data_IF_449726915742
#
_entry.id   IF_449726915742
#
_cell.length_a   1.000
_cell.length_b   1.000
_cell.length_c   1.000
_cell.angle_alpha   90.00
_cell.angle_beta   90.00
_cell.angle_gamma   90.00
#
_symmetry.space_group_name_H-M   'P 1'
#
loop_
_entity.id
_entity.type
_entity.pdbx_description
1 polymer ?
#
# COMPACT_ATOMS: atom_id res chain seq x y z
N UNK A 1 -14.55 19.52 5.09
CA UNK A 1 -13.72 18.07 5.66
C UNK A 1 -12.87 17.56 4.64
N UNK A 2 -11.64 17.72 3.83
CA UNK A 2 -10.70 17.36 3.16
C UNK A 2 -10.44 15.70 3.50
N UNK A 3 -10.55 14.50 2.92
CA UNK A 3 -10.28 13.34 3.08
C UNK A 3 -9.46 12.44 2.02
N UNK A 4 -8.01 11.95 2.63
CA UNK A 4 -7.40 11.23 1.47
C UNK A 4 -7.26 9.82 2.41
N UNK A 5 -7.03 8.99 1.27
CA UNK A 5 -6.86 7.24 1.29
C UNK A 5 -5.47 7.55 1.12
N UNK A 6 -4.99 6.20 1.89
CA UNK A 6 -3.60 5.76 1.08
C UNK A 6 -3.65 4.10 1.09
N UNK A 7 -3.15 3.75 0.40
CA UNK A 7 -3.26 2.90 0.30
C UNK A 7 -1.56 1.91 -0.70
N UNK A 8 -1.02 0.63 0.32
CA UNK A 8 0.38 0.20 -0.52
C UNK A 8 0.84 -0.06 -1.64
N UNK A 9 -0.37 -0.41 -2.59
CA UNK A 9 0.10 -1.13 -4.01
C UNK A 9 -0.83 -1.70 -4.15
N UNK A 10 -2.11 -1.45 -5.39
CA UNK A 10 -3.09 -2.24 -5.73
C UNK A 10 -2.79 -2.81 -7.22
N UNK A 11 -2.48 -4.26 -7.00
CA UNK A 11 -1.76 -5.20 -8.13
C UNK A 11 -3.25 -6.37 -8.54
N UNK A 12 -3.77 -6.32 -7.19
CA UNK A 12 -4.77 -7.94 -7.03
C UNK A 12 -6.06 -7.65 -6.38
N UNK A 13 -7.23 -7.71 -6.66
CA UNK A 13 -8.14 -7.61 -5.95
C UNK A 13 -8.83 -8.83 -4.72
N UNK A 14 -7.82 -8.59 -3.54
CA UNK A 14 -8.07 -9.00 -2.45
C UNK A 14 -8.62 -8.77 -1.43
N UNK A 15 -8.50 -9.24 0.09
CA UNK A 15 -9.09 -8.34 1.05
C UNK A 15 -8.85 -7.05 1.38
N UNK A 16 -7.90 -6.03 1.09
CA UNK A 16 -7.24 -5.08 1.36
C UNK A 16 -7.92 -4.34 0.49
N UNK A 17 -8.37 -4.60 -0.80
CA UNK A 17 -8.85 -4.17 -2.10
C UNK A 17 -10.31 -3.68 -1.79
N UNK A 18 -11.02 -4.97 -1.33
CA UNK A 18 -11.85 -5.01 -0.80
C UNK A 18 -12.88 -3.55 0.42
N UNK A 19 -11.23 -3.84 1.38
CA UNK A 19 -11.89 -2.37 2.66
C UNK A 19 -11.75 -1.25 1.62
N UNK A 20 -10.46 -0.96 0.90
CA UNK A 20 -10.48 0.09 0.27
C UNK A 20 -11.46 0.60 -0.90
N UNK A 21 -12.00 -0.46 -1.32
CA UNK A 21 -13.18 -0.30 -1.81
C UNK A 21 -14.46 0.12 -1.09
N UNK A 22 -14.77 -0.08 -0.01
CA UNK A 22 -15.88 0.07 0.82
C UNK A 22 -15.31 1.58 1.90
N UNK A 23 -14.17 1.66 1.72
CA UNK A 23 -13.42 2.88 2.30
C UNK A 23 -13.87 4.08 1.11
N UNK A 24 -13.20 3.81 0.11
CA UNK A 24 -13.91 4.42 -1.25
C UNK A 24 -15.54 5.00 -1.40
N UNK A 25 -16.25 3.88 -0.98
CA UNK A 25 -17.71 4.11 -0.70
C UNK A 25 -18.33 4.83 0.29
N UNK A 26 -17.63 5.06 1.22
CA UNK A 26 -17.91 6.18 2.25
C UNK A 26 -17.63 7.60 1.96
N UNK A 27 -16.71 7.47 1.11
CA UNK A 27 -15.80 9.03 0.95
C UNK A 27 -15.81 9.00 -0.76
N UNK A 28 -16.35 8.83 -1.89
CA UNK A 28 -16.21 8.68 -3.19
C UNK A 28 -15.48 10.06 -3.77
N UNK A 29 -15.32 10.50 -2.72
CA UNK A 29 -14.58 12.21 -3.45
C UNK A 29 -12.90 11.98 -2.93
N UNK A 30 -12.84 11.70 -2.43
CA UNK A 30 -11.54 11.11 -1.62
C UNK A 30 -9.88 10.29 -2.64
N UNK A 31 -9.38 11.45 -2.87
CA UNK A 31 -7.95 10.98 -4.10
C UNK A 31 -7.92 9.58 -3.06
N UNK A 32 -7.24 8.44 -3.85
CA UNK A 32 -6.44 7.41 -3.01
C UNK A 32 -5.43 7.63 -3.91
N UNK A 33 -4.05 7.67 -2.68
CA UNK A 33 -2.73 7.39 -3.02
C UNK A 33 -2.02 6.34 -2.91
N UNK A 34 -1.39 5.86 -3.52
CA UNK A 34 -0.22 4.60 -3.55
C UNK A 34 0.76 4.83 -4.63
N UNK A 35 1.43 3.71 -3.73
CA UNK A 35 2.81 3.42 -4.94
C UNK A 35 2.43 3.09 -6.16
N UNK A 36 1.85 2.03 -6.58
CA UNK A 36 1.69 1.56 -7.84
C UNK A 36 0.25 0.83 -8.08
N UNK A 37 -0.59 1.06 -9.23
CA UNK A 37 -1.14 0.62 -9.73
C UNK A 37 -1.96 -0.29 -11.35
N UNK A 38 -1.90 -1.20 -10.61
CA UNK A 38 -1.96 -2.45 -11.96
C UNK A 38 -2.86 -2.68 -12.42
N UNK A 39 -4.25 -2.18 -13.09
CA UNK A 39 -5.40 -2.65 -13.26
C UNK A 39 -5.36 -3.71 -14.48
N UNK A 40 -4.71 -4.24 -14.80
CA UNK A 40 -4.47 -5.18 -15.88
C UNK A 40 -4.21 -6.38 -15.18
N UNK A 41 -4.10 -6.67 -13.82
CA UNK A 41 -4.05 -7.82 -12.95
C UNK A 41 -4.78 -7.45 -12.16
N UNK A 42 -5.96 -7.04 -12.14
CA UNK A 42 -7.61 -7.19 -11.36
C UNK A 42 -8.20 -7.67 -12.10
N UNK A 43 -8.25 -8.41 -13.31
CA UNK A 43 -8.93 -9.44 -13.91
C UNK A 43 -10.42 -8.32 -14.26
N UNK A 44 -11.51 -8.99 -13.90
CA UNK A 44 -13.23 -8.53 -13.84
C UNK A 44 -12.87 -7.63 -13.35
N UNK A 45 -12.14 -7.53 -11.85
CA UNK A 45 -12.65 -6.08 -11.20
C UNK A 45 -12.14 -4.89 -11.39
N UNK A 46 -11.72 -4.42 -12.44
CA UNK A 46 -11.02 -3.27 -12.90
C UNK A 46 -11.68 -2.56 -13.50
N UNK A 47 -13.03 -2.80 -13.67
CA UNK A 47 -14.55 -1.85 -13.75
C UNK A 47 -14.26 -0.86 -12.41
N UNK A 48 -14.42 -1.80 -11.14
CA UNK A 48 -14.63 -1.33 -10.10
C UNK A 48 -13.61 0.21 -9.53
N UNK A 49 -12.29 -0.08 -10.32
CA UNK A 49 -11.69 0.96 -10.12
C UNK A 49 -11.29 2.07 -11.12
N UNK A 50 -12.28 2.35 -12.53
CA UNK A 50 -11.90 3.03 -13.17
C UNK A 50 -12.57 4.23 -13.06
N UNK A 51 -12.80 4.30 -12.35
CA UNK A 51 -13.71 6.15 -12.02
C UNK A 51 -12.97 6.90 -10.71
N UNK A 52 -12.27 5.96 -9.98
CA UNK A 52 -11.49 7.00 -9.00
C UNK A 52 -10.16 7.24 -9.63
N UNK A 53 -10.10 8.77 -8.60
CA UNK A 53 -8.82 9.31 -8.70
C UNK A 53 -7.95 8.58 -7.85
N UNK A 54 -7.13 7.62 -8.83
CA UNK A 54 -5.84 6.86 -8.07
C UNK A 54 -4.83 7.84 -8.63
N UNK A 55 -3.54 7.82 -7.51
CA UNK A 55 -2.53 9.32 -7.84
C UNK A 55 -1.61 8.29 -7.33
N UNK A 56 -0.70 7.73 -8.20
CA UNK A 56 0.37 6.81 -8.11
C UNK A 56 1.59 7.12 -7.94
N UNK A 57 2.97 6.86 -7.30
CA UNK A 57 3.98 7.54 -7.07
C UNK A 57 4.80 7.35 -7.71
N UNK A 58 6.30 7.71 -8.34
CA UNK A 58 7.22 7.69 -9.33
C UNK A 58 7.45 6.16 -9.79
N UNK A 59 6.88 5.21 -8.74
CA UNK A 59 7.47 3.41 -9.03
C UNK A 59 6.68 3.65 -9.98
N UNK A 60 5.40 3.67 -10.06
CA UNK A 60 4.77 3.29 -11.20
C UNK A 60 5.08 3.45 -12.96
N UNK A 61 6.62 4.35 -13.09
CA UNK A 61 7.12 4.75 -14.43
C UNK A 61 7.95 3.31 -14.59
N UNK A 62 8.46 2.65 -13.37
CA UNK A 62 9.56 1.43 -13.27
C UNK A 62 9.03 0.43 -14.81
N UNK A 63 10.10 0.09 -15.64
CA UNK A 63 9.99 -0.40 -16.27
C UNK A 63 10.05 -1.96 -15.42
N UNK A 64 8.79 -3.13 -16.10
CA UNK A 64 8.52 -4.10 -15.30
C UNK A 64 8.11 -4.10 -13.94
N UNK A 65 7.60 -3.42 -13.36
CA UNK A 65 7.31 -2.73 -12.20
C UNK A 65 6.42 -3.69 -11.42
N UNK A 66 5.38 -4.70 -12.43
CA UNK A 66 4.49 -5.58 -11.86
C UNK A 66 5.55 -6.87 -11.00
N UNK A 67 6.32 -7.23 -11.87
CA UNK A 67 7.35 -7.83 -11.13
C UNK A 67 8.29 -7.49 -10.12
N UNK A 68 9.01 -6.49 -9.85
CA UNK A 68 9.61 -5.64 -9.28
C UNK A 68 8.99 -5.28 -7.75
N UNK A 69 7.56 -5.45 -7.68
CA UNK A 69 6.79 -5.07 -6.23
C UNK A 69 7.61 -5.55 -4.95
N UNK A 70 8.29 -6.90 -5.01
CA UNK A 70 8.99 -7.31 -3.95
C UNK A 70 10.16 -6.65 -3.62
N UNK A 71 10.86 -6.24 -4.22
CA UNK A 71 12.59 -5.30 -4.05
C UNK A 71 11.64 -3.79 -3.84
N UNK A 72 11.28 -3.57 -4.75
CA UNK A 72 10.62 -2.10 -4.20
C UNK A 72 9.80 -1.65 -3.19
N UNK A 73 9.44 -3.19 -2.09
CA UNK A 73 8.60 -2.31 -0.46
C UNK A 73 10.09 -2.05 0.44
N UNK A 74 11.69 -2.37 -0.11
CA UNK A 74 12.51 -1.67 0.81
C UNK A 74 12.26 0.05 0.57
N UNK A 75 12.01 -0.06 -0.65
CA UNK A 75 12.10 1.77 -0.72
C UNK A 75 10.75 2.80 -0.60
N UNK A 76 9.42 1.82 -0.24
CA UNK A 76 8.36 1.97 -0.04
C UNK A 76 8.41 3.07 0.85
N UNK A 77 8.95 3.11 2.10
CA UNK A 77 9.30 4.05 2.89
C UNK A 77 9.37 5.18 3.26
N UNK A 78 10.39 5.34 1.94
CA UNK A 78 11.02 6.68 1.58
C UNK A 78 10.07 7.38 0.74
N UNK A 79 9.57 6.81 -0.57
CA UNK A 79 8.46 6.91 -1.34
C UNK A 79 7.36 7.46 -0.81
N UNK A 80 6.63 7.07 0.12
CA UNK A 80 5.40 7.55 1.29
C UNK A 80 5.72 8.63 2.13
N UNK A 81 7.10 8.81 2.33
CA UNK A 81 7.56 10.06 3.66
C UNK A 81 7.40 11.14 2.38
N UNK A 82 7.80 11.02 1.15
CA UNK A 82 8.04 12.21 0.26
C UNK A 82 6.32 12.44 -0.41
N UNK A 83 5.01 11.53 0.04
CA UNK A 83 4.15 11.94 0.12
C UNK A 83 2.99 12.75 0.83
N UNK A 84 3.13 14.28 0.39
CA UNK A 84 2.70 15.59 1.43
C UNK A 84 0.95 15.61 0.76
N UNK A 85 0.28 15.02 2.05
CA UNK A 85 -0.70 15.05 2.57
C UNK A 85 -1.22 16.05 3.29
N UNK A 86 -0.02 16.99 3.63
CA UNK A 86 -0.16 18.42 4.56
C UNK A 86 -2.09 19.07 4.16
N UNK A 87 -2.43 18.72 3.48
CA UNK A 87 -3.90 20.06 2.84
C UNK A 87 -4.46 19.05 2.77
N UNK A 88 -4.62 18.18 3.62
CA UNK A 88 -6.16 16.91 3.64
C UNK A 88 -6.23 17.22 5.49
N UNK A 89 -7.27 17.30 5.73
CA UNK A 89 -8.04 16.98 7.55
C UNK A 89 -8.13 15.79 8.15
N UNK A 90 -8.23 14.68 7.33
CA UNK A 90 -8.47 13.38 7.51
C UNK A 90 -7.47 12.28 6.24
N UNK A 91 -6.73 12.00 7.27
CA UNK A 91 -5.80 10.96 6.12
C UNK A 91 -6.38 9.53 6.50
N UNK A 92 -7.10 8.44 5.81
CA UNK A 92 -7.33 7.37 6.06
C UNK A 92 -6.29 5.91 5.37
N UNK A 93 -5.22 5.57 6.08
CA UNK A 93 -4.38 4.62 5.84
C UNK A 93 -5.15 2.79 6.13
N UNK A 94 -5.33 2.24 4.42
CA UNK A 94 -5.38 0.72 4.22
C UNK A 94 -3.80 0.08 4.41
N UNK A 95 -3.60 0.12 5.39
CA UNK A 95 -1.82 -0.42 5.66
C UNK A 95 -2.23 -2.39 5.31
N UNK A 96 -1.36 -3.14 4.30
CA UNK A 96 -1.39 -4.13 4.52
C UNK A 96 -0.05 -4.48 5.78
N UNK A 97 0.67 -5.81 5.09
CA UNK A 97 1.90 -6.04 6.13
C UNK A 97 3.07 -4.81 6.24
N UNK A 98 3.16 -3.72 5.61
CA UNK A 98 4.64 -3.05 5.84
C UNK A 98 4.47 -1.75 6.39
N UNK A 99 3.49 -1.43 6.98
CA UNK A 99 2.94 -0.22 7.51
C UNK A 99 3.55 1.20 7.02
N UNK A 100 4.46 1.56 5.88
CA UNK A 100 4.63 1.89 5.14
C UNK A 100 3.98 3.07 4.49
N UNK A 101 3.10 2.97 4.09
CA UNK A 101 1.70 3.87 4.35
C UNK A 101 1.24 5.03 5.15
N UNK A 102 1.98 4.50 6.52
CA UNK A 102 1.86 5.36 7.77
C UNK A 102 2.59 6.51 7.79
N UNK A 103 3.34 6.49 6.76
CA UNK A 103 4.84 7.94 6.88
C UNK A 103 4.59 8.83 5.95
N UNK A 104 3.25 9.08 5.59
CA UNK A 104 2.87 9.79 4.40
C UNK A 104 3.30 11.63 5.18
N UNK A 105 3.54 12.30 4.43
CA UNK A 105 3.88 14.01 5.47
C UNK A 105 2.51 14.18 5.62
N UNK A 106 1.81 14.14 6.92
CA UNK A 106 0.43 14.43 7.00
C UNK A 106 0.34 15.70 7.42
N UNK A 107 0.83 16.80 8.12
CA UNK A 107 1.18 17.99 8.80
C UNK A 107 0.19 17.78 9.82
N UNK A 108 -0.98 18.63 9.74
CA UNK A 108 -2.18 18.38 11.12
C UNK A 108 -3.19 18.09 10.64
N UNK A 109 -3.00 17.29 9.86
CA UNK A 109 -4.04 16.00 9.51
C UNK A 109 -4.09 14.97 10.70
N UNK A 110 -5.50 14.67 10.52
CA UNK A 110 -5.61 13.43 11.77
C UNK A 110 -5.26 12.55 10.85
N UNK A 111 -4.62 11.01 11.16
CA UNK A 111 -4.21 10.20 10.63
C UNK A 111 -4.81 9.02 11.28
N UNK A 112 -5.36 8.48 10.35
CA UNK A 112 -6.22 7.20 11.12
C UNK A 112 -6.02 5.51 10.02
N UNK A 113 -4.91 4.65 10.90
CA UNK A 113 -4.55 2.96 10.47
C UNK A 113 -5.73 2.20 10.61
N UNK A 114 -6.26 1.72 8.89
CA UNK A 114 -6.85 0.35 9.04
C UNK A 114 -5.39 -0.68 8.49
N UNK A 115 -5.35 -1.28 9.93
CA UNK A 115 -4.18 -2.13 9.78
C UNK A 115 -4.97 -3.86 9.49
N UNK A 116 -5.24 -4.46 7.91
CA UNK A 116 -5.49 -5.35 7.87
C UNK A 116 -4.88 -6.63 8.43
N UNK A 117 -3.27 -6.55 8.22
CA UNK A 117 -2.99 -8.43 8.61
C UNK A 117 -1.64 -7.49 9.73
N UNK A 118 -0.92 -7.76 10.32
CA UNK A 118 0.06 -7.74 11.27
C UNK A 118 0.91 -8.84 10.49
N UNK A 119 2.55 -7.94 9.79
CA UNK A 119 3.11 -8.58 9.27
C UNK A 119 3.86 -9.94 10.05
N UNK A 120 3.08 -11.12 9.32
CA UNK A 120 2.91 -12.48 9.73
C UNK A 120 4.65 -13.45 10.32
N UNK A 121 5.21 -12.71 9.42
CA UNK A 121 6.70 -13.15 9.92
C UNK A 121 7.58 -12.43 10.52
N UNK A 122 6.85 -11.54 11.15
CA UNK A 122 7.59 -10.11 12.94
C UNK A 122 7.01 -11.57 14.26
N UNK A 123 6.22 -12.00 13.71
CA UNK A 123 5.35 -13.11 14.69
C UNK A 123 5.37 -14.08 15.08
N UNK A 124 6.38 -15.08 14.25
CA UNK A 124 6.86 -16.31 14.15
C UNK A 124 6.20 -17.08 12.90
N UNK A 125 4.58 -16.86 12.62
CA UNK A 125 3.68 -17.22 11.99
C UNK A 125 4.02 -17.97 10.40
N UNK A 126 3.44 -18.77 10.20
CA UNK A 126 3.35 -19.67 8.72
C UNK A 126 3.38 -18.86 7.38
N UNK A 127 4.62 -18.22 6.84
CA UNK A 127 3.76 -17.41 5.95
C UNK A 127 3.95 -18.13 4.16
N UNK A 128 3.27 -17.85 3.65
CA UNK A 128 2.96 -18.09 2.22
C UNK A 128 4.33 -18.85 1.44
N UNK A 129 5.27 -17.71 1.58
CA UNK A 129 6.43 -17.76 0.85
C UNK A 129 7.55 -18.15 2.26
N UNK A 130 8.20 -19.06 1.70
CA UNK A 130 9.20 -20.39 2.13
C UNK A 130 10.48 -19.30 2.30
N UNK A 131 10.68 -18.14 2.41
CA UNK A 131 11.73 -17.44 2.19
C UNK A 131 13.08 -17.85 3.50
N UNK A 132 12.52 -18.32 4.30
CA UNK A 132 14.01 -19.23 5.35
C UNK A 132 14.68 -20.30 4.39
N UNK A 133 14.09 -20.61 3.51
CA UNK A 133 14.71 -21.85 2.65
C UNK A 133 15.77 -20.78 1.55
N UNK A 134 15.82 -19.79 1.53
CA UNK A 134 16.55 -19.14 0.79
C UNK A 134 17.68 -18.44 1.56
N UNK A 135 19.15 -18.62 1.71
CA UNK A 135 20.07 -18.39 2.24
C UNK A 135 19.98 -16.64 2.26
N UNK A 136 19.74 -16.03 1.35
CA UNK A 136 20.16 -14.67 1.18
C UNK A 136 19.11 -13.71 1.57
N UNK A 137 17.96 -14.64 1.50
CA UNK A 137 16.49 -13.57 2.46
C UNK A 137 16.71 -14.18 3.44
N UNK A 138 17.60 -15.20 3.91
CA UNK A 138 17.32 -15.29 5.38
C UNK A 138 17.96 -14.17 6.41
N UNK A 139 19.35 -14.01 5.77
CA UNK A 139 20.35 -12.70 6.27
C UNK A 139 19.71 -11.43 6.41
N UNK A 140 19.42 -11.71 5.28
CA UNK A 140 18.11 -9.98 5.02
C UNK A 140 17.00 -9.52 5.85
N UNK A 141 16.04 -10.75 6.43
CA UNK A 141 15.56 -10.94 7.53
C UNK A 141 15.95 -10.68 8.80
N UNK A 142 17.33 -11.45 8.92
CA UNK A 142 17.59 -11.69 10.62
C UNK A 142 18.22 -9.87 10.91
N UNK A 143 18.68 -9.32 9.17
CA UNK A 143 19.27 -7.83 9.77
C UNK A 143 17.62 -7.02 9.87
N UNK A 144 16.88 -7.52 9.22
CA UNK A 144 15.22 -6.10 9.71
C UNK A 144 14.67 -6.49 11.07
N UNK A 145 15.06 -7.40 11.78
CA UNK A 145 14.67 -7.61 13.49
C UNK A 145 15.64 -6.66 14.00
#
# INVERSE_FOLDING_TARGET
MKIALVHDYIKEYGGAERVLEALHELFPKAPIYTTIYLPEYLGPHKKRFSSWDIRTSLLQHIPFVAKLISPLRLIAPSIFRHMDLSAYDVIIVSATGAYAPNLVHKGKAKLICYCHTPPRYLYGYATARNWKKNPILRVLGEFCN
#
